data_IF_884977342994
#
_entry.id   IF_884977342994
#
_cell.length_a   1.000
_cell.length_b   1.000
_cell.length_c   1.000
_cell.angle_alpha   90.00
_cell.angle_beta   90.00
_cell.angle_gamma   90.00
#
_symmetry.space_group_name_H-M   'P 1'
#
loop_
_entity.id
_entity.type
_entity.pdbx_description
1 polymer ?
#
# COMPACT_ATOMS: atom_id res chain seq x y z
N UNK A 1 -30.29 16.56 2.08
CA UNK A 1 -29.53 16.76 0.81
C UNK A 1 -28.13 16.82 0.74
N UNK A 2 -28.19 18.34 1.02
CA UNK A 2 -26.39 18.55 1.50
C UNK A 2 -26.10 17.39 2.48
N UNK A 3 -25.97 17.38 3.67
CA UNK A 3 -25.62 16.54 4.31
C UNK A 3 -25.16 14.95 4.10
N UNK A 4 -25.82 14.11 3.53
CA UNK A 4 -25.79 13.26 2.56
C UNK A 4 -24.42 13.10 1.70
N UNK A 5 -24.43 14.69 0.81
CA UNK A 5 -23.08 14.90 0.08
C UNK A 5 -21.73 14.63 1.23
N UNK A 6 -22.05 15.73 2.18
CA UNK A 6 -20.89 15.64 2.96
C UNK A 6 -20.13 14.29 3.48
N UNK A 7 -21.15 13.83 4.25
CA UNK A 7 -20.92 12.09 4.81
C UNK A 7 -20.80 11.20 3.60
N UNK A 8 -20.54 11.48 2.08
CA UNK A 8 -20.14 10.39 1.15
C UNK A 8 -18.67 11.05 0.75
N UNK A 9 -18.50 12.53 1.14
CA UNK A 9 -16.96 13.28 1.63
C UNK A 9 -16.09 12.81 2.71
N UNK A 10 -16.74 12.77 3.43
CA UNK A 10 -16.29 11.90 4.44
C UNK A 10 -15.61 10.32 4.72
N UNK A 11 -16.52 9.45 3.81
CA UNK A 11 -16.30 8.38 3.63
C UNK A 11 -14.99 8.29 2.65
N UNK A 12 -15.32 8.93 1.53
CA UNK A 12 -13.96 8.78 0.73
C UNK A 12 -12.40 9.28 1.55
N UNK A 13 -12.93 10.22 2.46
CA UNK A 13 -11.28 10.74 2.93
C UNK A 13 -10.92 9.21 3.71
N UNK A 14 -12.09 8.77 4.82
CA UNK A 14 -11.77 7.34 5.44
C UNK A 14 -11.03 6.57 4.22
N UNK A 15 -11.74 6.29 3.21
CA UNK A 15 -11.23 4.96 2.75
C UNK A 15 -9.92 5.32 1.96
N UNK A 16 -9.85 6.34 1.46
CA UNK A 16 -8.39 6.99 1.09
C UNK A 16 -6.96 6.47 2.30
N UNK A 17 -7.80 6.94 3.46
CA UNK A 17 -6.45 7.21 4.61
C UNK A 17 -6.18 5.88 4.95
N UNK A 18 -7.22 4.80 4.99
CA UNK A 18 -7.20 3.54 5.45
C UNK A 18 -6.56 2.63 4.30
N UNK A 19 -6.12 2.72 2.85
CA UNK A 19 -5.59 2.51 1.91
C UNK A 19 -4.12 2.41 1.86
N UNK A 20 -4.24 3.56 2.38
CA UNK A 20 -2.52 4.14 2.60
C UNK A 20 -1.94 3.77 3.72
N UNK A 21 -2.24 3.44 4.64
CA UNK A 21 -2.23 2.85 5.94
C UNK A 21 -1.50 1.75 5.94
N UNK A 22 -2.79 0.51 5.07
CA UNK A 22 -2.47 -0.58 4.34
C UNK A 22 -1.10 -0.93 3.86
N UNK A 23 -1.27 -0.22 2.80
CA UNK A 23 0.07 -0.59 1.85
C UNK A 23 1.41 0.65 1.93
N UNK A 24 1.48 1.68 3.35
CA UNK A 24 2.34 2.03 3.60
C UNK A 24 3.87 1.07 3.66
N UNK A 25 3.57 -0.24 4.38
CA UNK A 25 4.92 -1.16 4.78
C UNK A 25 4.82 -1.80 3.12
N UNK A 26 3.97 -2.25 2.33
CA UNK A 26 4.65 -2.07 0.75
C UNK A 26 5.03 -1.36 0.10
N UNK A 27 5.08 -0.20 0.13
CA UNK A 27 5.29 1.05 -0.67
C UNK A 27 6.76 1.52 0.03
N UNK A 28 7.20 1.64 1.09
CA UNK A 28 7.75 2.14 2.05
C UNK A 28 9.20 0.71 1.26
N UNK A 29 8.87 -0.70 1.62
CA UNK A 29 10.12 -1.37 1.53
C UNK A 29 10.22 -1.74 -0.18
N UNK A 30 9.30 -1.65 -1.36
CA UNK A 30 9.28 -0.77 -2.36
C UNK A 30 10.40 0.22 -2.89
N UNK A 31 10.22 1.51 -2.14
CA UNK A 31 10.95 2.60 -2.41
C UNK A 31 12.61 2.22 -2.00
N UNK A 32 12.16 1.57 -1.18
CA UNK A 32 14.22 1.36 -0.31
C UNK A 32 14.65 0.47 -1.57
N UNK A 33 13.77 -0.49 -2.35
CA UNK A 33 14.84 -1.55 -3.19
C UNK A 33 15.13 -0.44 -4.22
N UNK A 34 14.13 0.28 -4.61
CA UNK A 34 14.26 1.23 -5.63
C UNK A 34 15.36 2.42 -6.09
N UNK A 35 15.55 2.48 -4.55
CA UNK A 35 16.50 3.40 -3.99
C UNK A 35 18.00 2.51 -4.34
N UNK A 36 17.85 1.27 -3.60
CA UNK A 36 19.19 0.45 -3.88
C UNK A 36 19.54 0.12 -4.84
N UNK A 37 18.33 -0.01 -5.65
CA UNK A 37 18.65 -0.26 -7.57
C UNK A 37 19.54 1.08 -8.24
N UNK A 38 18.95 2.06 -7.53
CA UNK A 38 19.33 3.36 -8.11
C UNK A 38 21.07 4.03 -7.75
N UNK A 39 20.74 3.60 -6.74
CA UNK A 39 22.64 2.89 -6.69
C UNK A 39 23.74 2.15 -6.61
N UNK A 40 22.94 0.92 -6.91
CA UNK A 40 23.45 -0.02 -7.66
C UNK A 40 24.37 0.25 -9.15
N UNK A 41 23.04 0.66 -9.85
CA UNK A 41 22.94 1.44 -11.51
C UNK A 41 24.03 2.74 -11.28
N UNK A 42 24.13 3.68 -10.51
CA UNK A 42 25.72 4.38 -10.26
C UNK A 42 27.01 3.49 -10.13
N UNK A 43 27.13 2.48 -9.19
CA UNK A 43 27.90 2.08 -8.90
C UNK A 43 28.54 0.89 -9.66
N UNK A 44 27.39 0.13 -10.78
CA UNK A 44 28.02 -0.85 -11.57
C UNK A 44 27.56 -0.67 -13.31
N UNK A 45 27.87 0.47 -13.91
CA UNK A 45 27.40 0.73 -14.87
C UNK A 45 27.73 0.15 -16.30
N UNK A 46 28.22 -1.29 -16.10
CA UNK A 46 28.08 -2.30 -16.72
C UNK A 46 27.16 -3.03 -16.77
N UNK A 47 26.95 -3.28 -16.03
CA UNK A 47 25.44 -4.41 -15.75
C UNK A 47 24.58 -4.19 -16.56
N UNK A 48 23.94 -4.40 -17.58
CA UNK A 48 22.37 -4.15 -17.80
C UNK A 48 21.28 -4.15 -16.66
N UNK A 49 21.33 -2.89 -16.30
CA UNK A 49 20.46 -2.94 -14.96
C UNK A 49 19.22 -3.02 -16.00
N UNK A 50 18.91 -2.20 -16.78
CA UNK A 50 17.39 -3.03 -17.27
C UNK A 50 16.87 -4.82 -17.06
N UNK A 51 18.04 -5.22 -18.03
CA UNK A 51 18.28 -7.14 -17.97
C UNK A 51 18.25 -7.41 -16.88
N UNK A 52 18.80 -7.07 -15.92
CA UNK A 52 18.89 -7.74 -14.10
C UNK A 52 18.08 -7.00 -13.53
N UNK A 53 17.34 -5.69 -13.90
CA UNK A 53 16.91 -4.76 -12.45
C UNK A 53 15.00 -5.21 -12.29
N UNK A 54 15.01 -6.10 -13.60
CA UNK A 54 13.38 -6.35 -13.81
C UNK A 54 12.83 -7.62 -13.24
N UNK A 55 13.41 -8.55 -13.08
CA UNK A 55 13.56 -9.77 -12.56
C UNK A 55 14.15 -9.75 -11.42
N UNK A 56 15.29 -9.13 -10.72
CA UNK A 56 15.12 -9.11 -9.55
C UNK A 56 14.21 -8.26 -8.84
N UNK A 57 13.46 -7.01 -9.38
CA UNK A 57 12.91 -6.06 -8.72
C UNK A 57 11.33 -6.89 -8.67
N UNK A 58 11.27 -7.90 -9.91
CA UNK A 58 9.46 -8.47 -9.72
C UNK A 58 9.75 -9.81 -8.62
N UNK A 59 10.79 -10.47 -8.28
CA UNK A 59 11.07 -11.37 -7.29
C UNK A 59 10.76 -10.80 -6.02
N UNK A 60 11.42 -9.34 -5.56
CA UNK A 60 11.71 -9.05 -4.64
C UNK A 60 10.08 -8.21 -4.10
N UNK A 61 9.29 -7.61 -5.38
CA UNK A 61 8.00 -6.97 -4.79
C UNK A 61 7.17 -8.16 -4.61
N UNK A 62 7.15 -9.68 -5.36
CA UNK A 62 6.67 -11.09 -4.43
C UNK A 62 7.20 -11.11 -3.01
N UNK A 63 8.13 -11.35 -2.87
CA UNK A 63 8.61 -11.32 -1.56
C UNK A 63 7.75 -10.37 -0.81
N UNK A 64 8.03 -8.98 -0.61
CA UNK A 64 7.32 -7.52 -0.22
C UNK A 64 5.71 -8.09 0.09
N UNK A 65 5.19 -8.92 -1.08
CA UNK A 65 3.66 -9.10 -0.91
C UNK A 65 3.50 -9.97 0.04
N UNK A 66 3.95 -10.86 -0.14
CA UNK A 66 4.69 -11.91 0.73
C UNK A 66 4.53 -11.87 2.50
N UNK A 67 5.18 -10.94 2.76
CA UNK A 67 5.32 -10.44 4.30
C UNK A 67 4.27 -10.08 4.56
N UNK A 68 3.83 -8.64 3.84
CA UNK A 68 2.97 -7.89 4.00
C UNK A 68 1.24 -8.65 4.16
N UNK A 69 1.26 -9.57 3.16
CA UNK A 69 0.25 -10.61 3.54
C UNK A 69 0.07 -11.07 4.71
N UNK A 70 1.42 -11.60 5.26
CA UNK A 70 1.51 -12.35 6.80
C UNK A 70 0.63 -11.48 7.71
N UNK A 71 0.89 -10.32 7.34
CA UNK A 71 0.54 -8.68 8.47
C UNK A 71 -0.81 -8.64 8.50
N UNK A 72 -1.23 -9.03 6.98
CA UNK A 72 -2.55 -8.06 6.74
C UNK A 72 -4.15 -8.42 7.64
N UNK A 73 -4.09 -9.65 8.17
CA UNK A 73 -5.19 -10.14 8.94
C UNK A 73 -5.82 -9.27 10.21
N UNK A 74 -4.76 -8.94 11.31
CA UNK A 74 -5.22 -8.13 12.13
C UNK A 74 -6.21 -6.60 11.68
N UNK A 75 -5.01 -5.87 10.91
CA UNK A 75 -5.22 -4.31 9.83
C UNK A 75 -6.46 -4.88 9.22
N UNK A 76 -7.02 -5.63 8.64
CA UNK A 76 -8.16 -5.63 7.70
C UNK A 76 -9.04 -6.32 8.84
N UNK A 77 -9.19 -6.80 9.82
CA UNK A 77 -10.47 -7.06 10.59
C UNK A 77 -10.54 -5.69 11.27
N UNK A 78 -9.55 -4.15 11.98
CA UNK A 78 -9.81 -3.21 12.01
C UNK A 78 -10.46 -2.80 11.41
N UNK A 79 -9.93 -2.33 10.00
CA UNK A 79 -10.55 -1.66 9.36
C UNK A 79 -11.91 -2.25 8.52
N UNK A 80 -12.12 -3.02 8.39
CA UNK A 80 -13.65 -3.71 8.43
C UNK A 80 -14.45 -3.21 9.29
N UNK A 81 -14.22 -3.40 11.04
CA UNK A 81 -14.45 -3.11 11.98
C UNK A 81 -14.95 -1.13 12.12
N UNK A 82 -14.43 -0.64 11.70
CA UNK A 82 -14.60 0.57 11.12
C UNK A 82 -16.02 0.96 10.22
N UNK A 83 -15.66 -0.19 9.34
CA UNK A 83 -16.37 0.25 7.96
C UNK A 83 -17.75 -0.03 8.66
N UNK A 84 -18.01 -0.92 9.40
CA UNK A 84 -19.18 -1.75 10.04
C UNK A 84 -19.95 -0.48 10.68
N UNK A 85 -19.02 -0.14 11.35
CA UNK A 85 -19.65 1.24 12.51
C UNK A 85 -19.65 1.91 11.71
N UNK A 86 -19.41 2.77 10.23
CA UNK A 86 -19.38 3.70 9.73
C UNK A 86 -21.13 3.64 8.80
N UNK A 87 -21.12 2.45 8.15
CA UNK A 87 -22.62 2.05 7.85
C UNK A 87 -23.45 1.87 8.79
N UNK A 88 -23.16 1.31 10.49
CA UNK A 88 -24.43 1.59 11.26
C UNK A 88 -24.69 3.13 11.38
N UNK A 89 -24.05 4.30 11.21
CA UNK A 89 -24.18 5.43 11.46
C UNK A 89 -25.01 6.14 10.52
N UNK A 90 -24.20 5.51 9.28
CA UNK A 90 -25.44 6.24 8.09
C UNK A 90 -26.36 6.11 8.05
N UNK A 91 -27.06 4.81 8.85
CA UNK A 91 -28.66 4.69 8.85
C UNK A 91 -29.40 4.71 9.94
N UNK A 92 -28.70 5.42 10.90
CA UNK A 92 -29.56 6.20 11.89
C UNK A 92 -29.84 7.96 11.21
#
# INVERSE_FOLDING_TARGET
>A
SSDTMWNIVLLGKWMFSAAIVLALPAITAMLMVNIAFGTMARLAPQLNIFAVGFPVTMMLGLIVLWITFGGFGPQFHALLTEAFHIMRDFKA
#
